data_IF_423032287258
#
_entry.id   IF_423032287258
#
_cell.length_a   1.000
_cell.length_b   1.000
_cell.length_c   1.000
_cell.angle_alpha   90.00
_cell.angle_beta   90.00
_cell.angle_gamma   90.00
#
_symmetry.space_group_name_H-M   'P 1'
#
loop_
_entity.id
_entity.type
_entity.pdbx_description
1 polymer ?
#
# COMPACT_ATOMS: atom_id res chain seq x y z
N UNK A 1 15.50 -56.80 -40.75
CA UNK A 1 16.63 -56.80 -40.71
C UNK A 1 17.56 -55.54 -41.79
N UNK A 2 18.79 -54.83 -41.50
CA UNK A 2 19.28 -54.14 -40.24
C UNK A 2 19.20 -52.80 -39.80
N UNK A 3 18.95 -52.73 -38.41
CA UNK A 3 19.11 -52.25 -37.56
C UNK A 3 20.62 -51.38 -37.76
N UNK A 4 20.40 -50.11 -37.82
CA UNK A 4 21.49 -49.30 -36.90
C UNK A 4 21.50 -48.92 -35.45
N UNK A 5 22.20 -49.09 -34.77
CA UNK A 5 22.78 -49.23 -33.05
C UNK A 5 22.26 -47.85 -33.06
N UNK A 6 22.56 -47.25 -31.61
CA UNK A 6 22.46 -46.06 -30.70
C UNK A 6 23.79 -46.10 -30.21
N UNK A 7 24.53 -45.37 -30.58
CA UNK A 7 26.07 -44.63 -30.56
C UNK A 7 25.94 -43.93 -28.62
N UNK A 8 26.46 -45.05 -28.02
CA UNK A 8 26.66 -44.65 -26.21
C UNK A 8 27.31 -43.52 -26.17
N UNK A 9 27.23 -42.67 -24.97
CA UNK A 9 28.09 -41.68 -24.53
C UNK A 9 28.54 -42.18 -23.05
N UNK A 10 29.68 -42.31 -22.85
CA UNK A 10 30.55 -42.20 -21.68
C UNK A 10 30.59 -41.43 -21.21
N UNK A 11 30.77 -41.19 -20.07
CA UNK A 11 31.42 -39.96 -19.51
C UNK A 11 33.26 -39.76 -18.91
N UNK A 12 33.54 -38.91 -19.78
CA UNK A 12 35.25 -38.19 -19.29
C UNK A 12 35.09 -36.97 -18.22
N UNK A 13 34.99 -37.63 -16.84
CA UNK A 13 35.88 -37.03 -15.76
C UNK A 13 37.11 -35.64 -16.46
N UNK A 14 36.94 -34.34 -15.80
CA UNK A 14 37.79 -33.40 -16.22
C UNK A 14 38.00 -32.25 -15.63
N UNK A 15 38.57 -32.64 -14.09
CA UNK A 15 39.59 -32.09 -13.08
C UNK A 15 39.11 -30.54 -12.82
N UNK A 16 39.09 -29.97 -12.31
CA UNK A 16 39.11 -28.84 -11.32
C UNK A 16 40.38 -28.19 -11.03
N UNK A 17 40.60 -27.24 -11.98
CA UNK A 17 42.04 -26.46 -12.23
C UNK A 17 41.46 -25.42 -10.73
N UNK A 18 41.82 -25.20 -9.60
CA UNK A 18 42.02 -24.79 -8.61
C UNK A 18 43.82 -23.65 -9.15
N UNK A 19 43.50 -22.55 -9.34
CA UNK A 19 44.33 -21.45 -9.21
C UNK A 19 44.37 -19.87 -8.29
N UNK A 20 45.01 -19.68 -7.55
CA UNK A 20 45.33 -19.46 -6.49
C UNK A 20 44.92 -17.99 -5.87
N UNK A 21 44.95 -17.68 -4.65
CA UNK A 21 44.71 -16.97 -3.58
C UNK A 21 45.99 -16.05 -3.87
N UNK A 22 46.22 -14.50 -3.99
CA UNK A 22 47.02 -13.85 -3.39
C UNK A 22 46.72 -12.93 -2.19
N UNK A 23 46.78 -12.78 -0.93
CA UNK A 23 46.86 -11.84 -0.23
C UNK A 23 48.38 -11.31 -0.46
N UNK A 24 48.89 -9.89 -0.68
CA UNK A 24 49.25 -9.03 0.42
C UNK A 24 49.01 -7.35 0.15
N UNK A 25 49.25 -6.83 1.19
CA UNK A 25 48.75 -5.60 1.72
C UNK A 25 49.66 -4.55 1.12
N UNK A 26 48.95 -3.55 1.07
CA UNK A 26 49.30 -2.14 1.62
C UNK A 26 48.32 -0.88 0.65
N UNK A 27 47.96 -0.08 2.64
CA UNK A 27 47.02 1.41 1.93
C UNK A 27 48.17 2.24 1.78
N UNK A 28 47.97 3.47 0.66
CA UNK A 28 48.08 4.44 1.31
C UNK A 28 46.77 5.42 1.63
N UNK A 29 46.76 6.51 2.76
CA UNK A 29 46.33 7.60 3.48
C UNK A 29 46.25 8.44 2.49
N UNK A 30 44.93 8.99 2.22
CA UNK A 30 44.13 10.64 2.00
C UNK A 30 42.26 10.77 2.47
N UNK A 31 42.06 11.06 2.88
CA UNK A 31 40.44 11.34 3.53
C UNK A 31 40.54 12.75 2.16
N UNK A 32 39.38 13.01 1.41
CA UNK A 32 38.89 14.52 1.42
C UNK A 32 37.78 14.26 2.39
N UNK A 33 36.95 15.22 3.39
CA UNK A 33 35.78 16.07 3.54
C UNK A 33 34.20 15.79 3.49
N UNK A 34 33.88 15.46 4.48
CA UNK A 34 32.17 15.92 5.17
C UNK A 34 31.76 16.36 4.04
N UNK A 35 30.38 16.58 3.70
CA UNK A 35 29.52 17.37 3.28
C UNK A 35 28.79 17.99 4.13
N UNK A 36 28.72 19.62 4.06
CA UNK A 36 27.71 20.28 5.04
C UNK A 36 26.61 19.94 5.83
N UNK A 37 26.22 19.72 6.77
CA UNK A 37 24.73 19.31 7.38
C UNK A 37 24.16 20.48 6.92
N UNK A 38 22.61 19.95 6.68
CA UNK A 38 21.74 20.89 6.26
C UNK A 38 21.02 20.35 7.70
N UNK A 39 20.99 21.92 8.51
CA UNK A 39 20.40 21.86 9.91
C UNK A 39 18.62 22.42 9.15
N UNK A 40 17.69 21.38 9.23
CA UNK A 40 16.43 21.48 9.15
C UNK A 40 15.51 22.24 10.04
N UNK A 41 16.23 22.99 11.65
CA UNK A 41 15.79 23.72 12.02
C UNK A 41 15.85 24.92 12.26
N UNK A 42 16.23 25.45 10.80
CA UNK A 42 15.77 26.93 11.30
C UNK A 42 14.66 27.72 10.42
N UNK A 43 13.63 26.85 10.63
CA UNK A 43 12.25 27.13 9.93
C UNK A 43 11.05 27.22 10.90
N UNK A 44 11.10 27.24 12.00
CA UNK A 44 9.98 26.91 12.66
C UNK A 44 9.46 28.39 13.77
N UNK A 45 9.93 29.38 13.47
CA UNK A 45 9.59 30.58 14.08
C UNK A 45 8.37 31.75 13.53
N UNK A 46 7.72 30.64 12.29
CA UNK A 46 6.59 31.56 12.02
C UNK A 46 5.12 31.00 13.06
N UNK A 47 5.11 30.38 14.16
CA UNK A 47 4.28 29.66 14.68
C UNK A 47 4.48 29.62 16.11
N UNK A 48 4.81 31.06 16.92
CA UNK A 48 4.32 31.27 18.28
C UNK A 48 3.10 32.22 18.58
N UNK A 49 1.96 31.16 18.90
CA UNK A 49 0.46 31.17 19.50
C UNK A 49 1.26 31.76 20.74
N UNK A 50 1.05 33.53 21.02
CA UNK A 50 1.21 33.45 22.87
C UNK A 50 -0.19 33.65 23.19
N UNK A 51 -0.40 32.97 23.93
CA UNK A 51 -1.41 32.64 24.82
C UNK A 51 -1.55 33.70 26.30
N UNK A 52 -2.57 34.96 25.92
CA UNK A 52 -2.74 36.05 26.71
C UNK A 52 -3.65 35.34 28.17
N UNK A 53 -3.31 35.70 29.19
CA UNK A 53 -4.47 34.74 30.58
C UNK A 53 -4.59 36.00 30.86
N UNK A 54 -5.58 36.88 30.99
CA UNK A 54 -6.43 37.39 32.01
C UNK A 54 -5.83 37.82 33.40
N UNK A 55 -5.81 38.74 33.98
CA UNK A 55 -6.46 39.19 35.21
C UNK A 55 -7.37 40.54 35.25
N UNK A 56 -8.17 40.49 36.08
CA UNK A 56 -9.21 41.12 36.80
C UNK A 56 -8.79 42.90 36.79
N UNK A 57 -10.02 43.24 37.31
CA UNK A 57 -10.64 44.32 37.48
C UNK A 57 -10.29 46.12 37.56
N UNK A 58 -11.43 46.95 36.93
CA UNK A 58 -12.00 47.99 37.87
C UNK A 58 -13.12 48.48 36.91
N UNK A 59 -13.74 48.86 37.71
CA UNK A 59 -15.94 49.45 37.93
C UNK A 59 -15.44 50.48 37.60
N UNK A 60 -15.94 51.82 36.73
CA UNK A 60 -17.20 52.71 37.47
C UNK A 60 -17.92 53.20 36.15
N UNK A 61 -19.01 53.57 36.05
CA UNK A 61 -19.70 54.48 35.15
C UNK A 61 -20.60 55.87 35.45
N UNK A 62 -21.07 56.99 34.80
CA UNK A 62 -21.48 57.06 33.32
C UNK A 62 -21.80 58.27 33.04
N UNK A 63 -22.05 58.91 31.80
CA UNK A 63 -22.65 59.92 31.41
C UNK A 63 -23.21 59.81 29.73
N UNK A 64 -24.07 60.86 29.75
CA UNK A 64 -25.39 61.01 28.47
C UNK A 64 -25.27 62.05 28.46
N UNK A 65 -25.95 62.65 27.81
CA UNK A 65 -26.31 62.34 25.93
C UNK A 65 -26.30 63.35 25.26
N UNK A 66 -26.34 62.98 23.61
CA UNK A 66 -26.68 63.76 22.32
C UNK A 66 -26.37 65.69 22.67
N UNK A 67 -26.16 65.92 20.88
CA UNK A 67 -28.01 65.94 20.24
C UNK A 67 -26.98 65.80 18.14
N UNK A 68 -27.46 65.49 17.57
CA UNK A 68 -27.66 65.76 15.91
C UNK A 68 -27.54 66.80 15.51
N UNK A 69 -26.77 66.77 14.14
CA UNK A 69 -27.07 67.41 12.93
C UNK A 69 -26.91 66.66 11.77
N UNK A 70 -27.92 66.52 11.04
CA UNK A 70 -27.99 66.43 9.30
C UNK A 70 -27.66 67.80 8.49
N UNK A 71 -26.69 67.45 7.85
CA UNK A 71 -26.77 67.73 6.26
C UNK A 71 -25.17 67.75 5.25
N UNK A 72 -25.56 67.63 4.18
CA UNK A 72 -25.29 66.93 3.05
C UNK A 72 -24.32 67.68 2.07
N UNK A 73 -23.60 66.65 1.59
CA UNK A 73 -23.00 66.82 0.14
C UNK A 73 -21.60 67.66 0.25
N UNK A 74 -20.43 67.07 -0.12
CA UNK A 74 -19.69 67.58 -1.38
C UNK A 74 -18.26 66.71 -1.24
N UNK A 75 -18.33 65.62 -2.33
CA UNK A 75 -17.04 64.72 -2.80
C UNK A 75 -15.46 65.28 -2.57
N UNK A 76 -14.99 64.71 -2.18
CA UNK A 76 -13.36 64.40 -1.85
C UNK A 76 -13.20 63.12 -2.47
N UNK A 77 -12.90 62.70 -3.36
CA UNK A 77 -12.00 61.37 -3.39
C UNK A 77 -10.59 61.58 -2.88
N UNK A 78 -10.63 60.26 -1.93
CA UNK A 78 -8.95 59.64 -1.79
C UNK A 78 -9.36 58.37 -1.69
N UNK A 79 -8.72 58.25 -2.43
CA UNK A 79 -8.65 56.19 -2.90
C UNK A 79 -7.78 55.77 -1.70
N UNK A 80 -8.41 54.56 -0.95
CA UNK A 80 -7.55 53.86 0.25
C UNK A 80 -7.28 52.57 -0.26
N UNK A 81 -6.67 52.19 -0.57
CA UNK A 81 -6.54 50.74 -1.28
C UNK A 81 -6.88 49.43 -0.56
N UNK A 82 -7.89 49.32 -1.06
CA UNK A 82 -8.56 47.34 -0.63
C UNK A 82 -7.26 46.60 -0.23
N UNK A 83 -6.62 45.57 0.89
CA UNK A 83 -6.05 44.73 0.69
C UNK A 83 -6.59 43.60 0.70
N UNK A 84 -6.41 43.77 -0.94
CA UNK A 84 -6.74 41.87 -1.29
C UNK A 84 -5.92 41.09 -0.96
N UNK A 85 -6.36 39.90 -0.29
CA UNK A 85 -6.07 38.89 -0.01
C UNK A 85 -5.69 37.71 -1.12
N UNK A 86 -4.54 37.41 -1.09
CA UNK A 86 -3.64 36.94 -2.04
C UNK A 86 -4.36 35.31 -2.60
N UNK A 87 -5.17 35.19 -3.74
CA UNK A 87 -5.54 33.55 -3.70
C UNK A 87 -4.70 33.02 -4.14
N UNK A 88 -4.97 31.50 -3.34
CA UNK A 88 -3.96 30.52 -3.39
C UNK A 88 -3.21 30.29 -5.01
N UNK A 89 -2.09 29.99 -5.04
CA UNK A 89 -1.89 29.70 -6.67
C UNK A 89 -2.38 28.54 -7.32
N UNK A 90 -2.96 28.87 -8.72
CA UNK A 90 -3.49 27.89 -9.07
C UNK A 90 -2.93 26.36 -9.07
N UNK A 91 -3.07 25.04 -8.52
CA UNK A 91 -2.68 23.89 -8.31
C UNK A 91 -2.35 23.60 -9.53
N UNK A 92 -0.55 23.43 -10.12
CA UNK A 92 -0.47 22.38 -11.46
C UNK A 92 -1.06 21.68 -11.37
N UNK A 93 -1.80 21.46 -13.03
CA UNK A 93 -2.10 19.94 -12.74
C UNK A 93 -1.15 19.24 -13.85
N UNK A 94 -0.75 18.27 -12.57
CA UNK A 94 0.44 17.05 -12.94
C UNK A 94 0.40 16.07 -14.25
N UNK A 95 0.78 16.19 -15.50
CA UNK A 95 0.72 15.41 -16.63
C UNK A 95 0.78 14.04 -16.18
N UNK A 96 -0.28 13.38 -16.99
CA UNK A 96 -0.52 12.04 -16.43
C UNK A 96 0.79 11.58 -17.22
N UNK A 97 1.36 10.24 -15.91
CA UNK A 97 2.41 9.04 -16.34
C UNK A 97 2.32 8.52 -17.75
N UNK A 98 3.46 8.17 -18.20
CA UNK A 98 3.04 7.37 -19.13
C UNK A 98 3.59 5.97 -18.77
N UNK A 99 4.24 4.87 -19.83
CA UNK A 99 4.28 3.74 -19.79
C UNK A 99 6.45 3.81 -19.82
N UNK A 100 6.82 3.46 -18.18
CA UNK A 100 8.02 3.31 -17.76
C UNK A 100 8.55 2.05 -18.06
N UNK A 101 9.63 1.45 -19.04
CA UNK A 101 10.26 0.06 -18.90
C UNK A 101 10.95 -0.52 -18.12
N UNK A 102 10.74 -1.77 -17.51
CA UNK A 102 11.36 -1.73 -16.52
C UNK A 102 12.75 -1.41 -16.10
N UNK A 103 13.59 -1.14 -16.97
CA UNK A 103 15.10 -0.32 -16.54
C UNK A 103 15.29 0.59 -15.85
N UNK A 104 13.65 1.39 -15.91
CA UNK A 104 13.75 2.44 -15.03
C UNK A 104 14.11 2.63 -13.58
N UNK A 105 13.59 1.63 -13.03
CA UNK A 105 13.14 1.39 -11.74
C UNK A 105 14.37 -0.11 -11.25
N UNK A 106 14.79 -0.11 -11.88
CA UNK A 106 16.05 -1.52 -11.64
C UNK A 106 16.92 -1.62 -10.45
N UNK A 107 17.03 -0.22 -10.23
CA UNK A 107 18.00 -0.03 -8.86
C UNK A 107 17.26 0.05 -7.34
N UNK A 108 15.54 -0.76 -7.97
CA UNK A 108 14.70 -0.56 -6.86
C UNK A 108 14.67 -2.23 -6.82
N UNK A 109 14.54 -3.20 -5.38
CA UNK A 109 14.47 -3.80 -4.81
C UNK A 109 12.60 -4.33 -5.30
N UNK A 110 12.02 -5.28 -5.80
CA UNK A 110 10.73 -5.45 -5.70
C UNK A 110 10.48 -5.90 -4.45
N UNK A 111 9.13 -5.66 -3.67
CA UNK A 111 8.67 -6.15 -2.50
C UNK A 111 8.57 -7.20 -1.88
N UNK A 112 8.97 -8.23 -0.78
CA UNK A 112 8.98 -9.60 -0.60
C UNK A 112 7.23 -10.03 -0.35
N UNK A 113 6.51 -10.36 -1.10
CA UNK A 113 5.65 -10.90 -0.70
C UNK A 113 5.38 -11.67 0.76
N UNK A 114 4.10 -11.58 1.74
CA UNK A 114 3.65 -11.70 2.98
C UNK A 114 2.88 -12.88 2.47
N UNK A 115 3.01 -14.06 2.23
CA UNK A 115 2.30 -15.54 2.10
C UNK A 115 2.72 -16.38 3.01
N UNK A 116 1.66 -16.75 3.62
CA UNK A 116 1.67 -18.01 4.36
C UNK A 116 0.38 -18.91 4.41
N UNK A 117 0.66 -20.38 4.78
CA UNK A 117 0.07 -21.08 4.24
C UNK A 117 -1.78 -20.60 5.48
N UNK A 118 -2.70 -21.31 5.33
CA UNK A 118 -3.42 -21.05 6.48
C UNK A 118 -4.09 -19.23 6.82
N UNK A 119 -3.59 -18.56 5.39
CA UNK A 119 -4.07 -17.57 5.67
C UNK A 119 -5.75 -17.06 5.79
N UNK A 120 -6.33 -16.30 6.46
CA UNK A 120 -7.83 -16.01 6.27
C UNK A 120 -7.88 -14.92 4.92
N UNK A 121 -7.07 -14.18 5.16
CA UNK A 121 -7.02 -13.21 3.77
C UNK A 121 -5.99 -12.84 3.18
N UNK A 122 -5.56 -12.66 1.86
CA UNK A 122 -4.54 -11.46 0.91
C UNK A 122 -5.04 -10.15 0.50
N UNK A 123 -4.09 -9.10 0.60
CA UNK A 123 -4.56 -8.44 -0.05
C UNK A 123 -3.68 -8.22 -1.34
N UNK A 124 -4.37 -7.84 -2.75
CA UNK A 124 -3.37 -7.33 -3.98
C UNK A 124 -3.30 -6.04 -4.27
N UNK A 125 -2.15 -5.45 -3.81
CA UNK A 125 -1.96 -3.87 -4.93
C UNK A 125 -1.01 -4.47 -6.43
N UNK A 126 -1.22 -3.13 -6.52
CA UNK A 126 -1.00 -2.89 -8.01
C UNK A 126 0.12 -3.52 -8.35
N UNK A 127 1.65 -2.73 -7.81
CA UNK A 127 2.56 -3.03 -7.55
C UNK A 127 3.23 -2.12 -6.32
N UNK A 128 4.97 -2.24 -6.16
CA UNK A 128 5.35 -1.30 -5.13
C UNK A 128 5.37 -0.06 -5.61
N UNK A 129 5.08 1.42 -5.13
CA UNK A 129 5.58 2.79 -5.40
C UNK A 129 6.84 2.98 -4.84
N UNK A 130 7.73 3.67 -5.83
CA UNK A 130 8.80 3.82 -5.44
C UNK A 130 9.21 4.34 -4.01
N UNK A 131 8.40 4.87 -2.85
CA UNK A 131 8.60 4.90 -1.60
C UNK A 131 8.46 3.53 -0.67
N UNK A 132 7.30 3.20 -1.87
CA UNK A 132 6.99 1.65 -0.66
C UNK A 132 8.37 0.88 -1.29
N UNK A 133 9.12 0.43 -2.47
CA UNK A 133 10.39 -0.10 -2.33
C UNK A 133 11.07 0.22 -1.53
N UNK A 134 11.84 1.13 -1.48
CA UNK A 134 13.20 1.89 -0.92
C UNK A 134 12.47 1.79 0.62
N UNK A 135 11.47 1.84 1.00
CA UNK A 135 11.02 1.34 3.05
C UNK A 135 11.10 -0.20 2.82
N UNK A 136 10.56 -0.95 2.09
CA UNK A 136 11.03 -2.22 1.78
C UNK A 136 9.29 -2.98 2.80
N UNK A 137 8.61 -1.92 3.01
CA UNK A 137 7.03 -2.21 3.68
C UNK A 137 5.84 -2.05 2.63
N UNK A 138 5.22 -2.88 2.83
CA UNK A 138 3.72 -2.37 1.97
C UNK A 138 3.10 -1.46 2.50
N UNK A 139 2.49 -0.94 0.95
CA UNK A 139 1.74 0.54 1.51
C UNK A 139 2.34 1.95 1.88
N UNK A 140 3.46 1.66 1.98
CA UNK A 140 4.29 2.57 2.96
C UNK A 140 4.66 4.04 3.02
N UNK A 141 3.74 4.73 1.17
CA UNK A 141 3.76 5.80 0.55
C UNK A 141 2.88 6.60 2.03
N UNK A 142 3.25 8.01 2.29
CA UNK A 142 2.30 8.54 3.41
C UNK A 142 0.76 9.05 2.95
N UNK A 143 0.53 9.07 1.25
CA UNK A 143 -0.54 9.63 0.96
C UNK A 143 -1.66 8.10 0.71
N UNK A 144 -0.87 7.01 1.12
CA UNK A 144 -1.55 5.80 1.21
C UNK A 144 -2.21 5.47 2.46
N UNK A 145 -3.47 4.86 1.96
CA UNK A 145 -5.06 4.49 2.94
C UNK A 145 -5.46 3.81 3.23
N UNK A 146 -4.16 2.71 3.07
CA UNK A 146 -4.18 1.43 3.52
C UNK A 146 -4.33 0.85 4.87
N UNK A 147 -3.32 1.57 5.39
CA UNK A 147 -3.33 1.00 6.97
C UNK A 147 -4.38 1.66 7.73
N UNK A 148 -5.03 2.83 7.09
CA UNK A 148 -6.05 3.53 7.87
C UNK A 148 -7.36 2.58 7.48
N UNK A 149 -7.89 2.80 6.67
CA UNK A 149 -8.96 1.15 5.88
C UNK A 149 -9.32 0.24 6.79
N UNK A 150 -7.44 -0.57 7.09
CA UNK A 150 -7.31 -1.88 7.21
C UNK A 150 -7.92 -1.34 8.80
N UNK A 151 -7.47 -0.53 9.38
CA UNK A 151 -7.99 -0.38 10.78
C UNK A 151 -9.42 0.35 11.26
N UNK A 152 -9.86 1.45 9.91
CA UNK A 152 -11.20 1.34 10.08
C UNK A 152 -12.32 0.28 9.80
N UNK A 153 -12.17 -0.77 8.72
CA UNK A 153 -12.97 -1.54 8.95
C UNK A 153 -12.79 -2.57 9.35
N UNK A 154 -12.41 -2.52 10.78
CA UNK A 154 -12.33 -3.63 11.95
C UNK A 154 -11.05 -4.84 11.66
N UNK A 155 -10.05 -4.89 10.37
CA UNK A 155 -9.05 -5.86 10.01
C UNK A 155 -8.13 -5.57 11.08
N UNK A 156 -8.18 -4.69 12.04
CA UNK A 156 -6.40 -4.55 12.84
C UNK A 156 -7.51 -3.64 14.13
N UNK A 157 -7.18 -3.66 15.37
CA UNK A 157 -7.94 -3.16 16.64
C UNK A 157 -7.11 -2.52 16.85
N UNK A 158 -5.82 -1.83 15.95
CA UNK A 158 -5.65 -0.90 15.88
C UNK A 158 -5.34 -0.58 14.73
N UNK A 159 -5.01 1.34 14.42
CA UNK A 159 -3.77 1.58 13.40
C UNK A 159 -2.62 0.96 13.30
N UNK A 160 -2.01 0.28 12.11
CA UNK A 160 -0.86 -0.30 11.93
C UNK A 160 0.14 0.63 11.09
N UNK A 161 1.32 0.68 11.78
CA UNK A 161 2.73 1.29 10.61
C UNK A 161 2.98 0.02 9.39
N UNK A 162 3.49 1.05 8.06
CA UNK A 162 3.70 0.27 7.25
C UNK A 162 5.04 -0.98 7.97
N UNK A 163 5.67 -0.85 8.54
CA UNK A 163 6.69 -1.31 9.34
C UNK A 163 6.73 -2.64 10.12
N UNK A 164 5.42 -2.62 10.47
CA UNK A 164 4.44 -3.80 11.04
C UNK A 164 3.76 -4.85 10.20
N UNK A 165 3.99 -4.93 8.44
CA UNK A 165 3.60 -5.62 7.73
C UNK A 165 3.63 -6.95 7.77
N UNK A 166 5.23 -7.80 8.34
CA UNK A 166 5.75 -8.89 8.07
C UNK A 166 4.56 -9.34 9.98
N UNK A 167 4.13 -8.84 10.76
CA UNK A 167 3.63 -9.44 11.86
C UNK A 167 1.86 -9.91 11.25
N UNK A 168 1.71 -9.41 10.15
CA UNK A 168 -0.01 -9.71 9.31
C UNK A 168 -0.23 -11.16 9.66
N UNK A 169 0.72 -11.76 9.08
CA UNK A 169 0.07 -13.26 9.31
C UNK A 169 -0.46 -14.35 11.00
N UNK A 170 0.74 -13.31 11.78
CA UNK A 170 1.12 -14.20 12.72
C UNK A 170 -0.33 -13.49 13.94
N UNK A 171 0.26 -12.21 13.52
CA UNK A 171 -1.21 -11.26 14.55
C UNK A 171 -2.68 -10.73 13.87
N UNK A 172 -2.88 -11.39 13.05
CA UNK A 172 -4.30 -11.17 11.74
C UNK A 172 -4.66 -12.32 11.32
N UNK A 173 -3.47 -13.48 10.70
CA UNK A 173 -3.97 -14.34 9.36
C UNK A 173 -4.27 -13.61 8.37
N UNK A 174 -3.62 -12.40 8.08
CA UNK A 174 -3.29 -11.77 6.64
C UNK A 174 -2.57 -12.04 6.05
N UNK A 175 -1.88 -11.87 5.01
CA UNK A 175 -0.99 -11.36 3.76
C UNK A 175 -1.44 -9.97 2.88
N UNK A 176 0.43 -10.47 1.86
CA UNK A 176 0.05 -8.99 1.11
C UNK A 176 0.69 -9.57 0.02
N UNK A 177 0.10 -9.09 -1.18
CA UNK A 177 1.23 -9.24 -2.68
C UNK A 177 0.92 -8.50 -3.27
N UNK A 178 1.74 -8.15 -4.79
CA UNK A 178 1.05 -7.48 -6.02
C UNK A 178 0.77 -8.45 -6.99
N UNK A 179 0.26 -7.50 -7.93
CA UNK A 179 -0.27 -8.39 -9.36
C UNK A 179 1.14 -7.96 -9.91
N UNK A 180 1.84 -6.86 -10.13
CA UNK A 180 2.92 -7.06 -10.56
C UNK A 180 4.08 -6.60 -9.52
N UNK A 181 4.99 -7.50 -9.84
CA UNK A 181 6.46 -7.58 -8.79
C UNK A 181 7.51 -6.19 -8.82
N UNK A 182 7.34 -5.38 -10.44
CA UNK A 182 8.38 -4.32 -10.38
C UNK A 182 7.92 -3.19 -10.00
N UNK A 183 8.72 -2.15 -9.09
CA UNK A 183 8.75 -1.28 -8.59
C UNK A 183 8.25 0.01 -10.18
N UNK A 184 7.30 0.89 -9.84
CA UNK A 184 7.00 2.16 -10.58
C UNK A 184 6.63 3.24 -9.37
N UNK A 185 6.48 4.58 -10.53
CA UNK A 185 6.13 5.36 -9.52
C UNK A 185 5.10 5.77 -9.08
N UNK A 186 3.63 4.95 -10.50
CA UNK A 186 2.17 5.42 -10.72
C UNK A 186 2.13 3.77 -11.35
N UNK A 187 0.75 3.72 -11.10
CA UNK A 187 -0.02 2.57 -11.86
C UNK A 187 0.11 2.53 -13.20
N UNK A 188 0.50 3.79 -14.08
CA UNK A 188 -0.11 4.41 -15.33
C UNK A 188 1.24 4.36 -16.07
N UNK A 189 2.25 3.80 -15.15
CA UNK A 189 3.88 3.39 -15.69
C UNK A 189 4.02 2.10 -15.87
N UNK A 190 2.67 1.18 -15.85
CA UNK A 190 2.93 -0.57 -16.09
C UNK A 190 1.81 -0.28 -17.61
N UNK A 191 2.18 -1.53 -18.39
CA UNK A 191 1.31 -1.52 -19.61
C UNK A 191 0.42 -2.78 -19.04
N UNK A 192 -1.31 -2.68 -19.90
CA UNK A 192 -2.04 -3.64 -19.90
C UNK A 192 -1.52 -4.94 -19.64
N UNK A 193 -0.68 -5.30 -20.70
CA UNK A 193 -0.39 -6.85 -20.78
C UNK A 193 0.75 -7.27 -19.39
N UNK A 194 1.04 -6.54 -19.24
CA UNK A 194 1.91 -6.80 -17.73
C UNK A 194 1.31 -7.08 -16.79
N UNK A 195 0.44 -6.14 -16.32
CA UNK A 195 -0.60 -5.89 -15.35
C UNK A 195 -1.42 -7.17 -15.66
N UNK A 196 -2.04 -7.78 -16.75
CA UNK A 196 -2.77 -8.78 -17.12
C UNK A 196 -1.96 -10.03 -16.38
N UNK A 197 -1.02 -10.17 -17.42
CA UNK A 197 0.23 -11.58 -17.06
C UNK A 197 0.15 -11.27 -15.48
N UNK A 198 0.43 -10.77 -14.97
CA UNK A 198 0.48 -10.63 -13.28
C UNK A 198 -0.73 -11.86 -13.01
N UNK A 199 -2.26 -11.78 -13.80
CA UNK A 199 -3.08 -12.70 -12.82
C UNK A 199 -2.53 -14.63 -12.66
N UNK A 200 -1.36 -14.86 -13.73
CA UNK A 200 -0.74 -16.00 -13.80
C UNK A 200 -0.18 -16.17 -12.36
N UNK A 201 0.72 -15.47 -12.09
CA UNK A 201 1.30 -15.27 -11.11
C UNK A 201 0.31 -15.26 -9.37
N UNK A 202 -0.60 -14.45 -9.63
CA UNK A 202 -1.54 -14.55 -8.51
C UNK A 202 -2.24 -16.16 -8.74
N UNK A 203 -2.96 -16.88 -9.46
CA UNK A 203 -3.52 -17.96 -9.67
C UNK A 203 -2.02 -19.01 -8.80
N UNK A 204 -1.20 -19.14 -9.54
CA UNK A 204 -0.35 -20.22 -8.62
C UNK A 204 0.57 -19.54 -7.21
N UNK A 205 0.56 -18.56 -6.86
CA UNK A 205 0.23 -18.24 -5.61
C UNK A 205 -0.72 -18.47 -4.57
N UNK A 206 -2.04 -18.32 -5.53
CA UNK A 206 -2.93 -18.80 -4.10
C UNK A 206 -3.44 -20.61 -4.58
N UNK A 207 -3.21 -20.86 -5.62
CA UNK A 207 -3.40 -22.09 -5.38
C UNK A 207 -2.36 -23.17 -4.35
N UNK A 208 -1.05 -22.54 -4.56
CA UNK A 208 -0.30 -22.79 -3.07
C UNK A 208 -0.43 -22.66 -2.13
N UNK A 209 -1.01 -21.61 -1.84
CA UNK A 209 -0.47 -20.85 -0.08
C UNK A 209 -2.73 -20.89 0.10
N UNK A 210 -3.25 -20.99 -0.46
CA UNK A 210 -4.64 -21.53 -0.65
C UNK A 210 -5.23 -20.24 0.77
N UNK A 211 -5.26 -19.49 0.69
CA UNK A 211 -5.56 -18.24 1.50
C UNK A 211 -7.42 -18.26 1.46
N UNK A 212 -8.18 -18.24 2.54
CA UNK A 212 -9.00 -18.13 1.97
C UNK A 212 -10.37 -17.15 1.50
N UNK A 213 -9.56 -15.94 1.74
CA UNK A 213 -10.10 -14.89 0.41
C UNK A 213 -8.99 -14.17 0.01
N UNK A 214 -9.31 -13.50 -0.71
CA UNK A 214 -8.34 -12.63 -1.79
C UNK A 214 -8.73 -11.03 -1.76
N UNK A 215 -8.22 -10.11 -1.18
CA UNK A 215 -8.99 -8.29 -1.55
C UNK A 215 -8.29 -7.59 -2.75
N UNK A 216 -8.90 -7.65 -3.40
CA UNK A 216 -7.88 -6.63 -4.67
C UNK A 216 -8.21 -5.45 -4.43
N UNK A 217 -7.32 -4.74 -4.41
CA UNK A 217 -7.16 -3.42 -4.12
C UNK A 217 -7.07 -2.54 -4.73
N UNK A 218 -8.29 -2.58 -5.66
CA UNK A 218 -8.83 -1.49 -6.66
C UNK A 218 -9.48 -1.50 -7.90
N UNK A 219 -10.02 -1.47 -8.56
CA UNK A 219 -11.18 -1.61 -9.50
C UNK A 219 -10.00 -2.22 -10.81
N UNK A 220 -8.65 -1.50 -11.35
CA UNK A 220 -7.97 -1.49 -12.25
C UNK A 220 -7.18 -2.47 -12.01
N UNK A 221 -6.90 -3.62 -11.04
CA UNK A 221 -6.31 -4.46 -10.73
C UNK A 221 -7.62 -6.05 -11.11
N UNK A 222 -8.44 -5.53 -10.89
CA UNK A 222 -9.58 -6.24 -11.20
C UNK A 222 -9.97 -6.59 -12.46
N UNK A 223 -9.89 -5.25 -13.21
CA UNK A 223 -10.27 -4.77 -14.83
C UNK A 223 -8.72 -5.73 -15.47
N UNK A 224 -7.72 -5.96 -15.09
CA UNK A 224 -6.48 -6.59 -15.36
C UNK A 224 -7.04 -8.05 -15.37
N UNK A 225 -7.43 -8.76 -14.65
CA UNK A 225 -7.62 -9.48 -13.67
C UNK A 225 -8.82 -10.47 -14.73
N UNK A 226 -9.87 -9.48 -15.29
CA UNK A 226 -10.98 -9.89 -15.73
C UNK A 226 -10.46 -10.02 -17.38
N UNK A 227 -9.47 -8.98 -17.98
CA UNK A 227 -9.00 -8.84 -18.97
C UNK A 227 -8.18 -10.00 -19.53
N UNK A 228 -7.57 -10.57 -18.45
CA UNK A 228 -7.03 -11.87 -18.47
C UNK A 228 -7.19 -13.35 -18.68
N UNK A 229 -8.83 -13.33 -17.82
CA UNK A 229 -9.58 -14.24 -18.10
C UNK A 229 -10.39 -14.16 -19.80
N UNK A 230 -10.62 -13.01 -20.28
CA UNK A 230 -11.41 -12.73 -20.94
C UNK A 230 -11.32 -12.41 -22.21
N UNK A 231 -10.51 -11.44 -21.94
CA UNK A 231 -9.46 -11.30 -23.44
C UNK A 231 -10.08 -9.28 -23.70
N UNK A 232 -10.80 -9.31 -22.66
CA UNK A 232 -11.57 -8.05 -22.27
C UNK A 232 -12.12 -6.95 -21.45
N UNK A 233 -12.17 -5.73 -21.00
CA UNK A 233 -12.70 -5.36 -20.09
C UNK A 233 -13.78 -5.79 -19.44
N UNK A 234 -14.23 -5.66 -17.81
CA UNK A 234 -15.31 -6.14 -18.05
C UNK A 234 -16.41 -4.25 -18.25
N UNK A 235 -17.35 -4.96 -18.74
CA UNK A 235 -18.86 -4.00 -18.91
C UNK A 235 -19.24 -3.53 -17.28
N UNK A 236 -20.15 -2.42 -17.48
CA UNK A 236 -20.66 -1.52 -15.88
C UNK A 236 -21.76 -2.66 -15.73
N UNK A 237 -21.98 -3.63 -15.78
CA UNK A 237 -22.85 -4.46 -15.35
C UNK A 237 -22.10 -5.87 -14.89
N UNK A 238 -21.24 -5.90 -15.43
CA UNK A 238 -19.73 -6.94 -14.77
C UNK A 238 -18.95 -6.68 -13.86
N UNK A 239 -19.25 -5.28 -13.80
CA UNK A 239 -18.54 -4.80 -12.09
C UNK A 239 -19.05 -4.37 -11.14
N UNK A 240 -18.72 -4.96 -9.82
CA UNK A 240 -19.17 -4.10 -8.86
C UNK A 240 -18.20 -4.38 -7.43
N UNK A 241 -18.11 -3.52 -6.95
CA UNK A 241 -17.24 -3.78 -5.55
C UNK A 241 -17.81 -4.24 -4.48
N UNK A 242 -16.95 -5.27 -3.68
CA UNK A 242 -17.54 -6.79 -2.80
C UNK A 242 -17.23 -7.78 -3.30
N UNK A 243 -17.86 -8.53 -2.74
CA UNK A 243 -17.41 -9.96 -3.04
C UNK A 243 -18.42 -10.40 -4.41
N UNK A 244 -16.95 -11.07 -4.91
CA UNK A 244 -17.22 -11.55 -6.67
C UNK A 244 -17.87 -13.23 -6.35
N UNK A 245 -19.13 -13.67 -7.81
CA UNK A 245 -19.49 -14.66 -7.81
C UNK A 245 -17.76 -15.94 -7.62
N UNK A 246 -18.29 -17.10 -7.22
CA UNK A 246 -17.85 -18.80 -6.72
C UNK A 246 -16.58 -18.55 -7.96
N UNK A 247 -17.91 -18.69 -9.23
CA UNK A 247 -16.51 -18.73 -10.61
C UNK A 247 -15.83 -17.95 -11.02
N UNK A 248 -15.84 -16.52 -10.16
CA UNK A 248 -14.11 -15.88 -9.82
C UNK A 248 -13.33 -16.51 -9.34
N UNK A 249 -13.73 -16.95 -8.05
CA UNK A 249 -11.99 -17.83 -7.12
C UNK A 249 -11.08 -17.62 -7.54
N UNK A 250 -10.17 -17.64 -6.97
CA UNK A 250 -8.47 -17.69 -7.89
C UNK A 250 -7.97 -18.67 -7.22
N UNK A 251 -7.10 -19.05 -7.42
CA UNK A 251 -6.18 -20.04 -7.55
C UNK A 251 -6.81 -21.49 -7.50
N UNK A 252 -7.46 -21.64 -8.23
CA UNK A 252 -8.44 -23.23 -8.63
C UNK A 252 -7.55 -24.18 -8.92
N UNK A 253 -7.96 -25.17 -8.53
CA UNK A 253 -7.61 -26.52 -8.87
C UNK A 253 -8.08 -26.76 -10.82
N UNK A 254 -7.24 -26.83 -11.76
CA UNK A 254 -7.53 -27.11 -13.12
C UNK A 254 -8.68 -28.22 -12.78
N UNK A 255 -9.75 -28.30 -13.83
CA UNK A 255 -10.67 -29.32 -13.47
C UNK A 255 -10.24 -30.64 -14.39
N UNK A 256 -8.93 -30.94 -14.71
CA UNK A 256 -8.17 -32.23 -15.29
C UNK A 256 -7.37 -32.52 -14.07
N UNK A 257 -6.69 -32.12 -13.15
CA UNK A 257 -5.89 -32.07 -11.98
C UNK A 257 -6.43 -33.31 -10.66
N UNK A 258 -7.67 -32.86 -10.76
CA UNK A 258 -8.70 -33.88 -9.53
C UNK A 258 -8.66 -33.19 -8.83
N UNK A 259 -9.97 -33.37 -7.66
CA UNK A 259 -10.00 -32.76 -6.50
C UNK A 259 -9.19 -32.59 -5.59
N UNK A 260 -8.55 -31.40 -5.35
CA UNK A 260 -7.73 -30.90 -4.29
C UNK A 260 -7.99 -30.59 -2.76
N UNK A 261 -7.74 -30.65 -1.90
CA UNK A 261 -8.11 -30.22 -0.66
C UNK A 261 -7.21 -29.27 0.03
N UNK A 262 -8.34 -28.05 0.82
CA UNK A 262 -7.94 -26.91 1.54
C UNK A 262 -6.85 -27.48 2.58
N UNK A 263 -6.38 -26.29 3.67
CA UNK A 263 -5.92 -26.30 4.92
C UNK A 263 -6.42 -27.49 6.00
N UNK A 264 -8.01 -27.30 5.53
CA UNK A 264 -9.11 -27.56 6.54
C UNK A 264 -9.79 -29.11 5.84
N UNK A 265 -8.91 -29.90 4.74
CA UNK A 265 -9.69 -31.14 4.12
C UNK A 265 -10.74 -30.87 3.42
N UNK A 266 -11.47 -29.76 2.91
CA UNK A 266 -12.18 -29.15 2.26
C UNK A 266 -12.39 -29.63 0.79
N UNK A 267 -13.08 -29.74 -0.07
CA UNK A 267 -12.29 -29.53 -1.47
C UNK A 267 -12.14 -28.06 -1.75
N UNK A 268 -10.65 -27.80 -2.33
CA UNK A 268 -10.23 -26.53 -2.82
C UNK A 268 -10.95 -26.24 -4.02
N UNK A 269 -11.96 -24.54 -3.81
CA UNK A 269 -13.07 -24.36 -4.91
C UNK A 269 -12.43 -23.11 -4.89
N UNK A 270 -11.01 -22.64 -4.93
CA UNK A 270 -10.30 -21.62 -4.80
C UNK A 270 -10.51 -20.34 -3.75
N UNK A 271 -9.76 -19.38 -3.72
CA UNK A 271 -9.99 -18.48 -2.65
C UNK A 271 -11.08 -17.45 -3.23
N UNK A 272 -12.00 -17.13 -2.28
CA UNK A 272 -12.93 -16.38 -2.06
C UNK A 272 -12.46 -14.63 -2.67
N UNK A 273 -13.23 -13.77 -3.95
CA UNK A 273 -12.75 -12.97 -3.80
C UNK A 273 -13.42 -11.84 -3.72
N UNK A 274 -12.86 -10.72 -2.85
CA UNK A 274 -13.66 -9.12 -2.51
C UNK A 274 -12.40 -8.15 -3.56
N UNK A 275 -13.49 -7.04 -3.86
CA UNK A 275 -12.50 -6.32 -5.04
C UNK A 275 -13.12 -4.97 -4.02
N UNK A 276 -12.15 -4.41 -4.00
CA UNK A 276 -12.36 -3.12 -2.92
C UNK A 276 -11.42 -1.66 -3.72
N UNK A 277 -11.80 -0.61 -2.71
CA UNK A 277 -11.06 0.50 -3.46
C UNK A 277 -9.44 0.68 -3.61
N UNK A 278 -8.88 1.53 -4.54
CA UNK A 278 -7.38 1.62 -4.36
C UNK A 278 -7.47 2.82 -3.33
N UNK A 279 -6.15 2.34 -2.66
CA UNK A 279 -5.87 3.26 -1.52
C UNK A 279 -4.78 3.98 -1.45
N UNK A 280 -4.39 4.47 -3.14
CA UNK A 280 -3.25 5.67 -3.41
C UNK A 280 -4.27 6.35 -3.15
N UNK A 281 -3.16 7.46 -2.76
CA UNK A 281 -3.40 8.94 -2.49
C UNK A 281 -3.66 9.92 -3.85
N UNK A 282 -3.24 9.32 -4.92
CA UNK A 282 -3.91 9.85 -6.39
C UNK A 282 -4.97 8.89 -6.57
N UNK A 283 -6.07 8.14 -6.51
CA UNK A 283 -6.96 7.79 -6.56
C UNK A 283 -8.01 8.54 -5.99
N UNK A 284 -8.37 9.71 -6.59
CA UNK A 284 -9.29 10.48 -5.74
C UNK A 284 -10.77 10.46 -6.23
N UNK A 285 -11.38 9.53 -6.92
CA UNK A 285 -12.47 9.51 -7.67
C UNK A 285 -14.07 9.09 -6.50
N UNK A 286 -13.37 8.28 -5.26
CA UNK A 286 -14.72 8.23 -4.10
C UNK A 286 -13.84 8.93 -3.04
N UNK A 287 -14.90 9.45 -2.19
CA UNK A 287 -14.83 10.37 -0.85
C UNK A 287 -14.72 8.79 -0.36
N UNK A 288 -13.85 9.70 1.23
CA UNK A 288 -13.08 8.95 2.14
C UNK A 288 -14.48 7.67 2.83
N UNK A 289 -15.57 8.34 2.81
CA UNK A 289 -16.48 7.19 3.39
C UNK A 289 -16.97 6.63 2.78
N UNK A 290 -17.05 6.56 1.30
CA UNK A 290 -17.48 6.11 0.33
C UNK A 290 -16.47 4.30 0.52
N UNK A 291 -15.67 4.75 -0.07
CA UNK A 291 -14.20 4.16 0.56
C UNK A 291 -14.25 3.10 1.60
N UNK A 292 -14.59 4.03 2.77
CA UNK A 292 -14.96 3.13 4.14
C UNK A 292 -15.65 2.18 4.14
N UNK A 293 -17.50 2.55 3.62
CA UNK A 293 -18.61 1.81 3.32
C UNK A 293 -18.10 0.33 2.79
N UNK A 294 -17.05 0.36 1.54
CA UNK A 294 -16.35 -0.47 0.61
C UNK A 294 -16.25 -1.29 1.26
N UNK A 295 -15.10 -1.21 2.29
CA UNK A 295 -13.97 -2.15 2.94
C UNK A 295 -14.74 -2.74 4.18
N UNK A 296 -15.67 -1.95 4.58
CA UNK A 296 -16.63 -2.54 5.92
C UNK A 296 -17.06 -4.02 5.86
N UNK A 297 -17.81 -4.29 5.21
CA UNK A 297 -18.20 -5.45 5.04
C UNK A 297 -17.15 -6.87 4.37
N UNK A 298 -15.74 -6.66 4.33
CA UNK A 298 -14.83 -7.57 4.36
C UNK A 298 -14.42 -7.45 5.32
N UNK A 299 -14.02 -6.48 6.50
CA UNK A 299 -13.47 -6.43 7.62
C UNK A 299 -14.53 -7.20 8.52
N UNK A 300 -15.70 -6.98 8.16
CA UNK A 300 -17.11 -7.77 8.94
C UNK A 300 -16.73 -8.86 9.13
N UNK A 301 -16.77 -9.67 7.73
CA UNK A 301 -16.33 -10.95 7.41
C UNK A 301 -15.33 -11.76 7.92
N UNK A 302 -13.75 -10.80 7.92
CA UNK A 302 -12.73 -11.56 8.55
C UNK A 302 -12.51 -11.60 10.29
N UNK A 303 -13.27 -10.50 10.77
CA UNK A 303 -13.54 -10.63 12.05
C UNK A 303 -14.59 -12.49 12.19
N UNK A 304 -15.89 -12.27 11.76
CA UNK A 304 -16.56 -13.52 11.43
C UNK A 304 -15.70 -14.69 12.14
N UNK A 305 -14.74 -14.96 10.46
CA UNK A 305 -14.20 -16.23 10.24
C UNK A 305 -12.49 -16.31 11.56
N UNK A 306 -12.44 -15.22 11.68
CA UNK A 306 -11.48 -15.60 13.33
C UNK A 306 -12.35 -15.73 14.41
N UNK A 307 -13.13 -15.52 14.88
CA UNK A 307 -13.99 -15.60 15.68
C UNK A 307 -14.50 -17.65 15.46
N UNK A 308 -14.67 -17.68 14.13
CA UNK A 308 -15.02 -18.99 13.91
C UNK A 308 -14.03 -20.01 14.18
N UNK A 309 -12.92 -19.19 13.51
CA UNK A 309 -11.37 -20.08 13.88
C UNK A 309 -11.03 -20.23 15.57
N UNK A 310 -11.37 -19.36 16.54
CA UNK A 310 -11.12 -19.19 17.38
C UNK A 310 -9.64 -18.53 18.00
N UNK A 311 -9.50 -17.66 16.62
CA UNK A 311 -8.18 -16.54 16.45
C UNK A 311 -8.97 -15.55 17.49
N UNK A 312 -8.10 -14.77 18.54
CA UNK A 312 -7.88 -13.60 18.82
C UNK A 312 -6.90 -13.26 18.84
N UNK A 313 -7.03 -11.68 17.78
CA UNK A 313 -6.00 -10.57 18.04
C UNK A 313 -5.43 -10.66 19.15
N UNK A 314 -4.09 -10.61 19.55
CA UNK A 314 -3.16 -10.34 20.81
C UNK A 314 -3.26 -9.32 20.69
N UNK A 315 -4.14 -8.79 22.58
CA UNK A 315 -3.39 -7.44 22.80
C UNK A 315 -2.36 -7.12 23.01
N UNK A 316 -2.20 -5.57 23.33
CA UNK A 316 -0.90 -5.05 23.51
C UNK A 316 0.01 -5.44 24.34
N UNK A 317 -0.46 -5.81 25.51
CA UNK A 317 0.20 -5.61 26.88
C UNK A 317 1.51 -6.89 26.49
N UNK A 318 1.47 -7.87 25.22
CA UNK A 318 2.38 -9.20 25.36
C UNK A 318 4.07 -8.74 24.56
N UNK A 319 3.74 -7.28 24.34
CA UNK A 319 4.95 -7.19 23.48
C UNK A 319 5.89 -6.69 24.72
N UNK A 320 5.76 -5.43 25.54
CA UNK A 320 6.43 -5.43 26.91
C UNK A 320 7.23 -6.30 27.60
N UNK A 321 7.12 -7.26 27.74
CA UNK A 321 7.09 -8.45 28.23
C UNK A 321 8.78 -9.26 27.88
N UNK A 322 9.05 -8.88 26.69
CA UNK A 322 10.06 -9.70 25.81
C UNK A 322 11.06 -8.87 25.54
N UNK A 323 11.03 -7.24 25.76
CA UNK A 323 11.97 -6.22 26.08
C UNK A 323 12.59 -5.97 27.00
N UNK A 324 11.82 -6.66 28.49
CA UNK A 324 12.20 -6.53 29.83
C UNK A 324 12.92 -7.97 30.43
N UNK A 325 13.04 -8.81 29.66
CA UNK A 325 13.52 -10.31 30.14
C UNK A 325 14.97 -10.48 29.60
N UNK A 326 15.52 -9.38 28.82
CA UNK A 326 16.79 -9.60 27.46
C UNK A 326 18.18 -9.31 28.61
N UNK A 327 17.59 -8.35 30.10
CA UNK A 327 19.12 -8.43 30.59
C UNK A 327 19.16 -9.13 32.31
N UNK A 328 19.06 -10.47 32.31
CA UNK A 328 20.34 -10.72 33.44
C UNK A 328 21.36 -11.47 32.94
#
# INVERSE_FOLDING_TARGET
MPRKGPTKYDPEEGTMKRVPSNDDVSEPDQMPATPPSTSFRAQLTKYKYTQTADTANHQLAPASPMPVTKRTRATVTAAVGGVSEPSPPPKKKRKPSKYAGPAKYAHLSPLVDILEPNLICVFVGTNPGVQTAIAGHAYAHPSNHFWKLLHSSGLTNRRLKPEEDRSLPAQFCMGNTNIVDRPSKDAAELSKEETAAGTASLEAKFRKFKPEAVCIVGKGIWEAIWCYRHGKNPSKKDFKYGWQDEKHNMGKTPDDAGEELDGNGNVWKGSRVFVTTSTSGLAASLKPAEKEAIWKPFGEWVQKRRAERGFIPRPEEAQEVIDKTGET
#
